data_IF_022892530261
#
_entry.id   IF_022892530261
#
_cell.length_a   1.000
_cell.length_b   1.000
_cell.length_c   1.000
_cell.angle_alpha   90.00
_cell.angle_beta   90.00
_cell.angle_gamma   90.00
#
_symmetry.space_group_name_H-M   'P 1'
#
loop_
_entity.id
_entity.type
_entity.pdbx_description
1 polymer ?
#
# COMPACT_ATOMS: atom_id res chain seq x y z
N UNK A 1 28.12 -3.24 -55.56
CA UNK A 1 28.39 -4.44 -54.46
C UNK A 1 28.81 -3.95 -53.32
N UNK A 2 27.65 -4.07 -52.01
CA UNK A 2 28.26 -3.62 -50.61
C UNK A 2 29.13 -2.98 -49.89
N UNK A 3 28.98 -2.30 -48.60
CA UNK A 3 28.35 -3.05 -47.89
C UNK A 3 27.62 -2.16 -46.65
N UNK A 4 27.07 -2.01 -45.83
CA UNK A 4 25.95 -1.71 -45.09
C UNK A 4 27.28 -1.91 -43.83
N UNK A 5 27.21 -0.15 -42.91
CA UNK A 5 28.17 -0.43 -41.55
C UNK A 5 26.56 -0.01 -40.71
N UNK A 6 26.33 -1.35 -40.14
CA UNK A 6 25.49 -1.50 -39.01
C UNK A 6 25.77 -0.51 -37.69
N UNK A 7 25.08 0.34 -37.34
CA UNK A 7 24.92 0.89 -35.75
C UNK A 7 24.21 -0.04 -34.74
N UNK A 8 24.76 -1.06 -34.58
CA UNK A 8 24.62 -1.37 -33.01
C UNK A 8 24.70 -0.48 -31.58
N UNK A 9 23.70 -0.11 -31.30
CA UNK A 9 23.34 0.54 -30.78
C UNK A 9 22.75 0.01 -29.20
N UNK A 10 23.67 -1.14 -28.57
CA UNK A 10 23.87 -1.68 -27.32
C UNK A 10 24.11 -0.30 -26.47
N UNK A 11 23.05 0.02 -26.07
CA UNK A 11 22.46 0.34 -24.81
C UNK A 11 22.62 -0.70 -23.45
N UNK A 12 23.02 -1.02 -23.24
CA UNK A 12 22.99 -1.95 -22.06
C UNK A 12 22.67 -0.68 -21.03
N UNK A 13 21.45 -0.31 -20.75
CA UNK A 13 21.12 -0.11 -19.00
C UNK A 13 21.39 -0.62 -18.34
N UNK A 14 22.31 0.43 -17.97
CA UNK A 14 22.79 -0.44 -16.14
C UNK A 14 21.55 -0.19 -15.32
N UNK A 15 20.82 -0.90 -15.26
CA UNK A 15 19.48 -0.88 -14.51
C UNK A 15 20.17 -0.42 -12.86
N UNK A 16 21.13 0.45 -12.95
CA UNK A 16 20.51 1.40 -11.35
C UNK A 16 19.03 1.61 -10.98
N UNK A 17 18.57 0.78 -9.98
CA UNK A 17 16.84 0.64 -9.83
C UNK A 17 16.67 1.72 -9.14
N UNK A 18 16.83 3.08 -9.69
CA UNK A 18 16.62 4.48 -9.60
C UNK A 18 15.37 4.90 -10.01
N UNK A 19 15.56 4.58 -11.65
CA UNK A 19 14.32 4.88 -12.40
C UNK A 19 12.89 4.39 -12.22
N UNK A 20 12.21 5.17 -12.11
CA UNK A 20 10.61 4.67 -12.22
C UNK A 20 10.24 4.60 -13.38
N UNK A 21 9.20 3.89 -13.74
CA UNK A 21 8.94 3.73 -15.10
C UNK A 21 8.44 4.51 -14.78
N UNK A 22 8.04 5.50 -16.63
CA UNK A 22 6.87 6.78 -16.56
C UNK A 22 5.78 6.67 -16.17
N UNK A 23 5.00 5.62 -16.71
CA UNK A 23 4.15 4.99 -16.70
C UNK A 23 3.16 4.93 -15.26
N UNK A 24 4.19 4.26 -14.58
CA UNK A 24 3.80 4.60 -12.86
C UNK A 24 3.89 5.87 -12.20
N UNK A 25 4.79 6.91 -12.63
CA UNK A 25 4.77 8.16 -12.02
C UNK A 25 3.08 8.94 -12.77
N UNK A 26 2.94 8.08 -14.12
CA UNK A 26 1.65 9.09 -14.71
C UNK A 26 0.60 8.32 -13.82
N UNK A 27 0.60 7.38 -13.70
CA UNK A 27 -0.30 6.88 -13.02
C UNK A 27 -0.62 7.12 -11.02
N UNK A 28 0.66 7.25 -10.51
CA UNK A 28 1.01 8.23 -9.50
C UNK A 28 0.05 9.60 -9.44
N UNK A 29 0.65 10.17 -10.75
CA UNK A 29 0.15 11.59 -10.83
C UNK A 29 -1.32 11.93 -10.74
N UNK A 30 -1.82 10.84 -11.73
CA UNK A 30 -3.80 10.79 -11.99
C UNK A 30 -4.35 10.77 -10.84
N UNK A 31 -3.91 9.25 -10.10
CA UNK A 31 -4.68 8.91 -8.51
C UNK A 31 -4.24 9.84 -7.50
N UNK A 32 -3.21 11.03 -7.94
CA UNK A 32 -2.77 11.97 -6.36
C UNK A 32 -3.75 13.27 -6.43
N UNK A 33 -3.86 13.33 -8.29
CA UNK A 33 -4.83 14.26 -8.67
C UNK A 33 -6.50 14.06 -8.22
N UNK A 34 -7.17 12.84 -8.36
CA UNK A 34 -8.18 12.18 -8.08
C UNK A 34 -8.42 12.20 -6.60
N UNK A 35 -7.24 11.45 -6.23
CA UNK A 35 -7.56 11.39 -4.47
C UNK A 35 -7.48 13.27 -3.80
N UNK A 36 -7.07 13.76 -4.46
CA UNK A 36 -6.80 15.67 -4.14
C UNK A 36 -8.36 16.12 -4.25
N UNK A 37 -8.87 15.89 -5.32
CA UNK A 37 -10.38 16.56 -5.25
C UNK A 37 -11.53 15.82 -4.75
N UNK A 38 -11.25 13.94 -4.29
CA UNK A 38 -12.09 14.05 -3.44
C UNK A 38 -12.21 14.78 -2.17
N UNK A 39 -10.56 14.77 -1.60
CA UNK A 39 -10.18 14.96 -0.32
C UNK A 39 -11.02 16.69 -0.53
N UNK A 40 -11.13 17.40 -1.36
CA UNK A 40 -11.72 18.64 -1.05
C UNK A 40 -12.99 18.57 -1.35
N UNK A 41 -13.42 18.11 -2.22
CA UNK A 41 -15.19 17.30 -2.12
C UNK A 41 -15.59 17.14 -0.69
N UNK A 42 -15.00 15.96 -0.19
CA UNK A 42 -15.68 15.55 1.36
C UNK A 42 -15.26 17.24 2.59
N UNK A 43 -14.50 17.74 2.34
CA UNK A 43 -14.02 18.99 3.38
C UNK A 43 -14.96 19.74 2.54
N UNK A 44 -15.36 20.58 1.57
CA UNK A 44 -16.33 20.73 1.12
C UNK A 44 -17.54 20.26 1.89
N UNK A 45 -18.36 19.07 1.67
CA UNK A 45 -19.89 18.58 2.38
C UNK A 45 -19.11 18.62 3.60
N UNK A 46 -17.97 18.74 4.52
CA UNK A 46 -18.07 18.65 6.02
C UNK A 46 -18.25 20.08 6.20
N UNK A 47 -17.92 20.99 5.81
CA UNK A 47 -18.29 22.55 5.76
C UNK A 47 -19.96 22.92 5.86
N UNK A 48 -20.24 22.07 4.81
CA UNK A 48 -21.72 22.32 4.32
C UNK A 48 -23.03 21.25 5.84
N UNK A 49 -22.22 20.42 6.15
CA UNK A 49 -23.13 19.40 7.30
C UNK A 49 -22.51 20.44 8.30
N UNK A 50 -21.39 20.43 9.04
CA UNK A 50 -20.94 20.83 10.62
C UNK A 50 -20.64 22.19 10.82
N UNK A 51 -20.84 23.03 9.60
CA UNK A 51 -20.35 24.62 9.21
C UNK A 51 -21.53 25.60 10.11
N UNK A 52 -23.08 24.83 9.56
CA UNK A 52 -24.21 25.64 9.69
C UNK A 52 -24.08 26.89 8.77
N UNK A 53 -24.83 27.72 8.97
CA UNK A 53 -24.83 28.98 8.56
C UNK A 53 -23.98 29.73 8.12
N UNK A 54 -22.59 29.49 9.07
CA UNK A 54 -21.09 30.08 8.81
C UNK A 54 -20.13 29.53 7.55
N UNK A 55 -20.22 28.62 7.22
CA UNK A 55 -19.37 27.92 6.14
C UNK A 55 -19.79 27.98 5.05
N UNK A 56 -21.34 28.23 4.65
CA UNK A 56 -21.58 28.31 3.55
C UNK A 56 -20.81 28.28 2.48
N UNK A 57 -20.34 29.77 2.53
CA UNK A 57 -19.49 29.93 1.20
C UNK A 57 -18.13 29.13 1.40
N UNK A 58 -17.37 28.87 2.31
CA UNK A 58 -16.70 27.80 2.03
C UNK A 58 -17.15 26.13 1.82
N UNK A 59 -17.63 25.91 1.85
CA UNK A 59 -18.61 24.46 0.98
C UNK A 59 -18.29 24.72 -0.13
N UNK A 60 -19.19 25.49 -0.81
CA UNK A 60 -19.18 25.89 -2.07
C UNK A 60 -17.73 26.00 -2.90
N UNK A 61 -17.07 27.02 -2.11
CA UNK A 61 -15.29 27.07 -2.71
C UNK A 61 -15.07 25.65 -2.98
N UNK A 62 -14.64 25.02 -1.78
CA UNK A 62 -14.22 23.75 -1.91
C UNK A 62 -14.94 22.72 -2.88
N UNK A 63 -16.86 22.55 -2.92
CA UNK A 63 -17.04 22.18 -4.28
C UNK A 63 -16.77 22.38 -6.02
N UNK A 64 -16.77 23.62 -5.56
CA UNK A 64 -16.14 23.92 -6.86
C UNK A 64 -14.80 23.94 -7.59
N UNK A 65 -13.73 23.85 -6.59
CA UNK A 65 -12.63 23.49 -6.44
C UNK A 65 -12.49 22.14 -7.26
N UNK A 66 -13.58 20.82 -6.32
CA UNK A 66 -13.30 19.49 -6.22
C UNK A 66 -13.95 19.30 -7.57
N UNK A 67 -15.05 20.47 -8.40
CA UNK A 67 -15.49 19.43 -9.71
C UNK A 67 -14.67 20.13 -10.58
N UNK A 68 -13.92 21.28 -10.69
CA UNK A 68 -12.82 21.70 -11.74
C UNK A 68 -12.05 20.95 -11.68
N UNK A 69 -11.08 20.14 -10.60
CA UNK A 69 -10.40 19.25 -10.66
C UNK A 69 -10.50 17.93 -11.58
N UNK A 70 -11.74 17.33 -10.95
CA UNK A 70 -12.38 16.06 -11.40
C UNK A 70 -12.73 16.28 -13.02
N UNK A 71 -12.83 17.89 -13.74
CA UNK A 71 -13.47 18.09 -14.90
C UNK A 71 -12.00 17.91 -15.88
N UNK A 72 -10.98 18.38 -15.14
CA UNK A 72 -9.80 18.21 -16.03
C UNK A 72 -8.94 16.89 -16.14
N UNK A 73 -9.53 16.39 -14.82
CA UNK A 73 -9.31 14.96 -15.01
C UNK A 73 -10.07 13.54 -15.89
N UNK A 74 -11.35 14.24 -16.38
CA UNK A 74 -12.03 13.47 -17.35
C UNK A 74 -11.67 13.65 -18.33
N UNK A 75 -10.67 15.22 -18.49
CA UNK A 75 -10.61 15.61 -19.91
C UNK A 75 -9.21 15.13 -20.32
N UNK A 76 -8.26 14.47 -19.02
CA UNK A 76 -7.45 14.12 -19.59
C UNK A 76 -6.75 13.52 -20.75
N UNK A 77 -5.77 13.90 -21.53
CA UNK A 77 -5.13 12.77 -22.73
C UNK A 77 -4.81 11.81 -22.17
N UNK A 78 -5.27 10.82 -21.68
CA UNK A 78 -4.80 9.10 -21.59
C UNK A 78 -4.36 9.16 -23.13
N UNK A 79 -2.76 8.73 -23.66
CA UNK A 79 -2.18 8.50 -24.72
C UNK A 79 -3.16 6.88 -25.42
N UNK A 80 -3.39 7.13 -26.27
CA UNK A 80 -4.35 5.96 -27.23
C UNK A 80 -3.82 5.20 -27.10
N UNK A 81 -2.27 4.47 -27.29
CA UNK A 81 -1.40 3.98 -27.64
C UNK A 81 -1.50 2.72 -26.85
N UNK A 82 -2.05 1.82 -26.42
CA UNK A 82 -2.39 0.81 -24.83
C UNK A 82 -3.22 -0.49 -25.55
N UNK A 83 -2.77 -1.58 -25.18
CA UNK A 83 -3.16 -3.18 -25.42
C UNK A 83 -4.94 -2.96 -24.83
N UNK A 84 -5.44 -3.89 -25.17
CA UNK A 84 -6.81 -3.79 -24.30
C UNK A 84 -6.90 -4.32 -22.94
N UNK A 85 -6.43 -4.33 -22.52
CA UNK A 85 -5.87 -4.20 -20.87
C UNK A 85 -5.87 -3.04 -20.11
N UNK A 86 -5.08 -1.91 -20.86
CA UNK A 86 -4.97 -0.58 -20.74
C UNK A 86 -6.19 0.01 -21.12
N UNK A 87 -6.71 -0.24 -22.07
CA UNK A 87 -8.16 0.66 -22.53
C UNK A 87 -8.95 -0.11 -21.34
N UNK A 88 -9.50 -1.04 -20.91
CA UNK A 88 -10.69 -1.28 -19.62
C UNK A 88 -9.82 -0.51 -18.65
N UNK A 89 -8.88 -0.62 -18.05
CA UNK A 89 -8.55 0.27 -16.97
C UNK A 89 -8.66 1.46 -16.95
N UNK A 90 -8.68 2.50 -18.18
CA UNK A 90 -9.14 3.33 -18.66
C UNK A 90 -10.41 3.85 -18.54
N UNK A 91 -11.05 2.83 -19.04
CA UNK A 91 -12.95 3.22 -19.22
C UNK A 91 -12.95 3.03 -17.77
N UNK A 92 -12.72 2.23 -17.03
CA UNK A 92 -13.30 2.33 -15.58
C UNK A 92 -12.47 3.52 -14.69
N UNK A 93 -11.54 4.09 -15.19
CA UNK A 93 -10.90 5.48 -14.34
C UNK A 93 -12.00 6.31 -14.82
N UNK A 94 -12.29 6.43 -16.12
CA UNK A 94 -13.49 7.36 -16.52
C UNK A 94 -14.71 7.53 -15.94
N UNK A 95 -15.20 6.33 -16.06
CA UNK A 95 -16.39 5.93 -15.28
C UNK A 95 -16.53 6.41 -13.58
N UNK A 96 -15.47 5.79 -12.69
CA UNK A 96 -15.68 6.81 -11.03
C UNK A 96 -15.24 8.01 -11.47
N UNK A 97 -14.40 8.43 -12.50
CA UNK A 97 -14.29 10.29 -12.34
C UNK A 97 -15.45 11.09 -12.89
N UNK A 98 -16.04 9.98 -13.43
CA UNK A 98 -17.56 10.63 -13.85
C UNK A 98 -18.54 10.61 -12.65
N UNK A 99 -18.67 9.43 -11.94
CA UNK A 99 -19.30 8.80 -11.09
C UNK A 99 -19.08 10.23 -9.74
N UNK A 100 -17.89 10.28 -9.65
CA UNK A 100 -17.88 11.54 -8.20
C UNK A 100 -18.03 12.53 -8.70
N UNK A 101 -17.69 13.31 -9.93
CA UNK A 101 -18.27 14.65 -10.71
C UNK A 101 -19.48 14.49 -10.53
N UNK A 102 -20.44 14.16 -10.86
CA UNK A 102 -21.96 13.74 -10.76
C UNK A 102 -22.13 14.62 -9.45
N UNK A 103 -21.77 13.47 -8.51
CA UNK A 103 -21.72 13.09 -6.86
C UNK A 103 -21.42 14.84 -6.94
N UNK A 104 -20.40 15.82 -6.60
CA UNK A 104 -19.67 16.71 -6.68
C UNK A 104 -20.76 17.81 -7.05
N UNK A 105 -20.74 17.38 -7.66
CA UNK A 105 -22.24 18.48 -8.59
C UNK A 105 -23.85 18.64 -7.82
N UNK A 106 -24.19 17.62 -7.26
CA UNK A 106 -25.23 17.28 -6.76
C UNK A 106 -25.15 17.77 -5.44
N UNK A 107 -23.95 17.86 -4.34
CA UNK A 107 -23.63 18.60 -3.62
C UNK A 107 -23.28 20.04 -3.73
N UNK A 108 -22.60 20.30 -4.69
CA UNK A 108 -22.19 21.96 -4.95
C UNK A 108 -23.56 22.97 -5.46
N UNK A 109 -24.62 21.90 -6.40
CA UNK A 109 -26.17 22.69 -6.19
C UNK A 109 -26.85 22.69 -5.30
N UNK A 110 -26.63 21.54 -4.08
CA UNK A 110 -27.58 21.74 -2.66
C UNK A 110 -26.95 22.94 -1.53
N UNK A 111 -25.88 23.03 -1.69
CA UNK A 111 -25.35 24.22 -1.11
C UNK A 111 -24.60 25.44 -1.36
N UNK A 112 -25.04 25.44 -2.80
CA UNK A 112 -24.82 26.93 -3.54
C UNK A 112 -26.24 27.51 -3.18
N UNK A 113 -27.53 26.49 -3.04
CA UNK A 113 -28.48 27.49 -2.94
C UNK A 113 -28.92 27.81 -1.85
N UNK A 114 -28.30 26.91 -1.15
CA UNK A 114 -28.33 26.85 0.74
C UNK A 114 -27.83 28.76 0.87
N UNK A 115 -26.67 28.50 0.46
CA UNK A 115 -25.52 29.75 0.38
C UNK A 115 -26.34 30.93 -0.44
N UNK A 116 -27.11 30.93 -1.18
CA UNK A 116 -27.38 31.74 -2.14
C UNK A 116 -28.97 32.68 -1.59
N UNK A 117 -29.59 31.76 -0.71
CA UNK A 117 -30.96 31.80 -0.20
C UNK A 117 -30.94 31.96 1.54
N UNK A 118 -29.74 31.27 2.53
CA UNK A 118 -29.97 31.27 3.88
C UNK A 118 -28.56 31.88 4.40
N UNK A 119 -28.06 31.53 3.80
CA UNK A 119 -26.43 31.84 4.75
C UNK A 119 -25.69 32.90 4.09
N UNK A 120 -25.91 33.67 2.62
CA UNK A 120 -25.25 34.64 2.38
C UNK A 120 -23.60 34.46 2.40
N UNK A 121 -22.62 33.28 2.61
CA UNK A 121 -21.31 33.93 3.06
C UNK A 121 -20.88 33.93 1.47
N UNK A 122 -19.75 34.75 1.82
CA UNK A 122 -19.16 35.11 0.40
C UNK A 122 -18.24 33.78 0.25
N UNK A 123 -17.85 33.28 -1.10
CA UNK A 123 -16.91 32.09 -1.35
C UNK A 123 -15.78 32.71 -0.97
N UNK A 124 -14.54 31.65 -0.66
CA UNK A 124 -13.48 32.45 0.03
C UNK A 124 -12.49 31.96 -2.12
N UNK A 125 -11.16 32.62 -1.87
CA UNK A 125 -10.55 32.24 -2.88
C UNK A 125 -9.96 31.35 -2.73
N UNK A 126 -9.49 30.63 -3.86
CA UNK A 126 -8.54 29.19 -3.86
C UNK A 126 -7.34 29.24 -2.48
N UNK A 127 -6.72 30.42 -2.74
CA UNK A 127 -5.49 30.57 -2.17
C UNK A 127 -6.15 30.34 -0.16
N UNK A 128 -6.92 30.64 0.13
CA UNK A 128 -7.52 30.72 1.55
C UNK A 128 -8.38 29.66 1.75
N UNK A 129 -8.71 28.53 0.52
CA UNK A 129 -9.41 27.18 0.51
C UNK A 129 -7.97 26.43 1.09
N UNK A 130 -7.25 26.36 0.23
CA UNK A 130 -5.96 25.72 0.15
C UNK A 130 -5.16 25.74 2.16
N UNK A 131 -5.06 26.78 2.50
CA UNK A 131 -4.77 27.16 4.03
C UNK A 131 -5.42 26.55 5.08
N UNK A 132 -6.91 25.95 4.72
CA UNK A 132 -7.79 25.49 5.33
C UNK A 132 -7.59 23.84 5.10
N UNK A 133 -6.79 23.31 4.55
CA UNK A 133 -6.79 21.77 3.96
C UNK A 133 -5.75 21.63 5.30
N UNK A 134 -6.59 20.40 6.71
CA UNK A 134 -5.46 20.01 7.29
C UNK A 134 -4.51 19.02 7.07
N UNK A 135 -3.51 18.78 7.56
CA UNK A 135 -2.20 17.87 7.23
C UNK A 135 -2.97 16.06 7.64
N UNK A 136 -2.88 15.33 6.31
CA UNK A 136 -3.51 14.26 6.20
C UNK A 136 -2.95 13.27 7.41
N UNK A 137 -3.37 12.27 7.67
CA UNK A 137 -3.29 10.90 8.27
C UNK A 137 -3.16 9.77 7.94
N UNK A 138 -2.09 8.94 7.87
CA UNK A 138 -1.52 7.81 7.72
C UNK A 138 -3.16 6.77 7.79
N UNK A 139 -3.42 6.55 7.00
CA UNK A 139 -5.03 5.45 7.04
C UNK A 139 -3.80 3.56 7.02
N UNK A 140 -2.76 3.53 6.77
CA UNK A 140 -2.22 1.53 6.77
C UNK A 140 -1.36 2.33 7.56
N UNK A 141 -0.41 1.81 8.30
CA UNK A 141 1.07 1.31 8.91
C UNK A 141 1.31 -0.04 8.39
N UNK A 142 2.96 0.60 8.04
CA UNK A 142 3.88 -0.81 7.41
C UNK A 142 3.82 -1.43 8.08
N UNK A 143 3.25 -2.96 8.13
CA UNK A 143 3.27 -3.80 9.08
C UNK A 143 4.86 -4.59 8.95
N UNK A 144 5.79 -4.37 9.72
CA UNK A 144 7.12 -5.01 9.54
C UNK A 144 6.87 -6.79 9.01
N UNK A 145 7.55 -7.26 8.00
CA UNK A 145 7.82 -8.53 7.49
C UNK A 145 8.47 -9.55 8.61
N UNK A 146 7.92 -10.55 9.20
CA UNK A 146 8.71 -11.52 9.84
C UNK A 146 9.47 -12.78 9.20
N UNK A 147 10.10 -13.06 9.43
CA UNK A 147 10.62 -14.51 8.60
C UNK A 147 9.99 -15.75 9.20
N UNK A 148 8.90 -16.57 8.52
CA UNK A 148 8.47 -17.63 9.71
C UNK A 148 9.84 -18.41 10.22
N UNK A 149 9.58 -19.31 11.31
CA UNK A 149 10.34 -20.02 11.76
C UNK A 149 10.56 -21.40 11.07
N UNK A 150 11.54 -21.87 10.59
CA UNK A 150 11.56 -23.04 9.76
C UNK A 150 11.48 -24.16 10.62
N UNK A 151 10.16 -25.12 10.16
CA UNK A 151 9.70 -26.00 10.78
C UNK A 151 10.64 -26.96 10.78
N UNK A 152 11.96 -27.35 10.18
CA UNK A 152 12.84 -28.37 10.27
C UNK A 152 14.09 -27.95 9.61
N UNK A 153 15.26 -28.42 10.57
CA UNK A 153 16.58 -28.17 10.23
C UNK A 153 16.62 -26.94 10.77
N UNK A 154 18.43 -26.58 10.11
CA UNK A 154 18.92 -25.21 11.38
C UNK A 154 18.07 -23.79 11.41
N UNK A 155 17.87 -23.45 12.58
CA UNK A 155 17.06 -22.27 12.87
C UNK A 155 15.70 -22.86 13.06
N UNK A 156 15.28 -23.89 13.27
CA UNK A 156 14.31 -24.71 13.51
C UNK A 156 13.79 -24.70 15.26
N UNK A 157 13.15 -24.66 15.80
CA UNK A 157 13.01 -25.12 17.22
C UNK A 157 13.06 -26.56 17.54
N UNK A 158 12.74 -27.27 17.07
CA UNK A 158 13.67 -28.61 16.86
C UNK A 158 14.98 -28.84 17.15
N UNK A 159 15.56 -28.22 16.11
CA UNK A 159 16.76 -28.37 15.69
C UNK A 159 17.77 -28.12 17.15
N UNK A 160 17.44 -26.02 17.29
CA UNK A 160 18.02 -25.69 18.64
C UNK A 160 17.67 -26.57 19.84
N UNK A 161 16.66 -27.04 19.98
CA UNK A 161 16.53 -27.48 21.29
C UNK A 161 16.96 -29.67 21.19
N UNK A 162 17.59 -30.09 20.16
CA UNK A 162 18.64 -31.45 19.82
C UNK A 162 19.58 -30.65 20.44
N UNK A 163 19.97 -29.62 19.89
CA UNK A 163 21.32 -29.16 20.06
C UNK A 163 21.86 -28.82 21.88
N UNK A 164 20.63 -27.92 22.16
CA UNK A 164 21.03 -27.98 23.94
C UNK A 164 20.65 -28.99 24.71
N UNK A 165 20.10 -30.20 24.15
CA UNK A 165 19.62 -31.31 24.53
C UNK A 165 21.47 -32.19 24.80
N UNK A 166 22.20 -32.11 23.59
CA UNK A 166 23.35 -32.97 22.93
C UNK A 166 24.52 -32.10 24.59
N UNK A 167 24.34 -31.05 24.17
CA UNK A 167 25.30 -29.94 24.98
C UNK A 167 25.22 -30.81 26.44
N UNK A 168 23.80 -30.53 26.90
CA UNK A 168 23.60 -30.98 28.42
C UNK A 168 24.10 -32.54 28.57
N UNK A 169 24.01 -33.30 27.94
CA UNK A 169 24.60 -34.61 27.83
C UNK A 169 26.15 -34.64 28.12
N UNK A 170 26.79 -33.63 27.32
CA UNK A 170 28.69 -33.43 26.99
C UNK A 170 28.58 -33.08 28.27
N UNK A 171 28.32 -31.93 28.98
CA UNK A 171 28.17 -31.19 30.39
C UNK A 171 28.54 -32.70 31.56
N UNK A 172 27.13 -33.35 31.95
CA UNK A 172 26.78 -34.29 31.99
C UNK A 172 27.64 -35.70 32.61
N UNK A 173 28.43 -36.06 31.29
CA UNK A 173 29.83 -36.31 30.56
C UNK A 173 31.27 -36.24 31.40
N UNK A 174 31.12 -34.98 31.33
CA UNK A 174 32.41 -34.46 32.02
C UNK A 174 32.92 -34.32 33.48
N UNK A 175 31.64 -34.41 34.23
CA UNK A 175 31.24 -34.57 35.77
C UNK A 175 31.73 -35.71 35.96
N UNK A 176 30.68 -36.61 35.53
CA UNK A 176 31.12 -38.07 35.72
C UNK A 176 32.56 -38.69 36.11
N UNK A 177 33.33 -38.04 35.34
CA UNK A 177 34.91 -37.97 35.20
C UNK A 177 35.95 -38.31 36.57
N UNK A 178 35.01 -38.26 37.83
CA UNK A 178 34.85 -38.51 38.72
C UNK A 178 35.26 -39.08 40.03
N UNK A 179 34.44 -40.40 39.77
CA UNK A 179 34.19 -41.70 39.91
C UNK A 179 34.70 -42.76 39.70
N UNK A 180 35.13 -43.67 40.60
CA UNK A 180 35.73 -44.60 40.21
C UNK A 180 35.25 -46.06 39.90
N UNK A 181 35.44 -46.65 38.85
CA UNK A 181 35.21 -47.86 38.25
C UNK A 181 34.23 -48.81 39.25
N UNK A 182 32.96 -49.16 38.50
CA UNK A 182 32.43 -50.54 38.48
C UNK A 182 31.48 -50.89 37.47
N UNK A 183 31.87 -51.97 37.30
CA UNK A 183 30.71 -52.98 36.12
C UNK A 183 29.75 -52.52 35.46
N UNK A 184 29.83 -52.71 34.24
CA UNK A 184 28.68 -53.14 33.78
C UNK A 184 27.32 -52.97 33.67
N UNK A 185 27.11 -52.08 32.42
CA UNK A 185 25.94 -52.49 31.35
C UNK A 185 25.53 -51.35 30.57
N UNK A 186 26.23 -51.20 29.67
CA UNK A 186 25.83 -50.29 28.72
C UNK A 186 24.22 -50.86 28.19
N UNK A 187 23.24 -50.40 28.88
CA UNK A 187 21.75 -49.91 28.16
C UNK A 187 21.40 -48.79 27.33
N UNK A 188 22.02 -49.24 26.41
CA UNK A 188 21.73 -48.04 25.20
C UNK A 188 20.04 -47.54 25.53
N UNK A 189 19.29 -46.95 26.27
CA UNK A 189 17.76 -46.31 26.24
C UNK A 189 17.32 -46.17 24.70
N UNK A 190 16.55 -46.91 24.33
CA UNK A 190 16.14 -47.03 22.99
C UNK A 190 15.64 -45.85 22.65
N UNK A 191 15.68 -45.16 21.77
CA UNK A 191 14.87 -44.62 20.56
C UNK A 191 14.04 -45.07 19.90
N UNK A 192 13.00 -45.04 20.85
CA UNK A 192 11.76 -45.83 20.37
C UNK A 192 11.00 -44.75 19.21
N UNK A 193 10.74 -44.82 17.93
CA UNK A 193 10.55 -43.96 16.73
C UNK A 193 9.06 -44.26 16.81
N UNK A 194 7.91 -43.41 16.88
CA UNK A 194 6.90 -43.62 16.62
C UNK A 194 6.42 -44.07 15.64
N UNK A 195 5.88 -45.63 15.68
CA UNK A 195 5.64 -46.20 14.71
C UNK A 195 5.98 -47.59 14.60
N UNK A 196 6.53 -48.26 15.70
CA UNK A 196 7.37 -49.34 15.39
C UNK A 196 6.20 -50.08 16.08
N UNK A 197 5.90 -51.35 15.36
CA UNK A 197 4.33 -51.90 15.71
C UNK A 197 2.79 -51.68 14.96
N UNK A 198 2.97 -51.05 14.21
CA UNK A 198 1.90 -50.52 13.27
C UNK A 198 2.11 -51.54 12.18
N UNK A 199 1.52 -52.38 11.90
CA UNK A 199 1.27 -53.34 10.55
C UNK A 199 0.06 -54.07 10.91
N UNK A 200 -1.29 -53.36 10.59
CA UNK A 200 -2.84 -53.54 10.48
C UNK A 200 -3.31 -52.91 9.13
#
# INVERSE_FOLDING_TARGET
>A
MKFSIGKDKDKNHEETGEQVAPELRKYLADETAFHSALARKWLGVDAGEHGGTSKGGIAVGFLMWAKKDLEELRSGHMSMMGGDREKEMRERRKVKVQEELQSATVFLQGYKKLNDSVSFQPVPPQSELQALIPAGRLAVAVKPYMKPTPAFGPGSVEYVRRQAEELELLEHSEDAESMPVSDATGLRSGQSYAGAGSYF
#
